data_IF_949844706853
#
_entry.id   IF_949844706853
#
_cell.length_a   1.000
_cell.length_b   1.000
_cell.length_c   1.000
_cell.angle_alpha   90.00
_cell.angle_beta   90.00
_cell.angle_gamma   90.00
#
_symmetry.space_group_name_H-M   'P 1'
#
loop_
_entity.id
_entity.type
_entity.pdbx_description
1 polymer ?
#
# COMPACT_ATOMS: atom_id res chain seq x y z
N UNK A 1 -18.11 11.81 -15.76
CA UNK A 1 -17.61 11.12 -14.61
C UNK A 1 -17.06 9.59 -14.47
N UNK A 2 -17.29 8.58 -15.64
CA UNK A 2 -16.52 7.89 -15.78
C UNK A 2 -14.90 7.54 -16.56
N UNK A 3 -15.34 8.57 -17.66
CA UNK A 3 -14.55 9.42 -18.82
C UNK A 3 -13.02 10.31 -17.41
N UNK A 4 -13.60 10.49 -16.91
CA UNK A 4 -12.50 11.23 -15.70
C UNK A 4 -11.73 10.35 -15.46
N UNK A 5 -12.16 9.43 -14.36
CA UNK A 5 -11.65 8.52 -14.06
C UNK A 5 -11.08 7.98 -14.60
N UNK A 6 -11.23 7.18 -15.59
CA UNK A 6 -10.00 6.44 -16.55
C UNK A 6 -8.67 7.76 -16.73
N UNK A 7 -8.99 8.72 -17.33
CA UNK A 7 -7.78 9.59 -17.51
C UNK A 7 -6.96 9.94 -15.73
N UNK A 8 -7.56 10.01 -15.23
CA UNK A 8 -7.01 9.84 -13.40
C UNK A 8 -6.12 8.31 -13.50
N UNK A 9 -6.64 7.39 -13.86
CA UNK A 9 -5.81 5.75 -14.22
C UNK A 9 -4.41 6.05 -14.56
N UNK A 10 -4.78 6.67 -16.21
CA UNK A 10 -3.82 6.83 -16.86
C UNK A 10 -2.74 7.59 -16.56
N UNK A 11 -3.01 8.67 -15.70
CA UNK A 11 -2.13 9.67 -15.19
C UNK A 11 -1.34 9.20 -14.41
N UNK A 12 -1.73 8.30 -13.42
CA UNK A 12 -1.10 7.29 -12.30
C UNK A 12 -0.26 6.00 -12.71
N UNK A 13 -0.76 5.96 -14.09
CA UNK A 13 0.46 4.80 -14.56
C UNK A 13 1.60 5.28 -15.29
N UNK A 14 1.27 6.59 -16.02
CA UNK A 14 2.01 7.19 -16.64
C UNK A 14 3.43 8.26 -15.78
N UNK A 15 2.52 8.52 -14.85
CA UNK A 15 3.28 9.65 -13.25
C UNK A 15 3.42 9.21 -12.07
N UNK A 16 3.25 8.07 -12.04
CA UNK A 16 3.28 7.68 -10.23
C UNK A 16 3.91 6.35 -10.53
N UNK A 17 3.81 5.63 -11.93
CA UNK A 17 4.05 3.79 -11.20
C UNK A 17 5.73 3.82 -11.30
N UNK A 18 6.12 3.53 -10.34
CA UNK A 18 7.69 2.65 -10.00
C UNK A 18 7.56 1.33 -10.98
N UNK A 19 7.72 1.43 -11.74
CA UNK A 19 7.92 0.10 -12.70
C UNK A 19 9.82 -0.08 -13.31
N UNK A 20 10.63 -0.20 -12.69
CA UNK A 20 11.68 -0.43 -13.45
C UNK A 20 12.36 -1.79 -13.85
N UNK A 21 11.39 -2.97 -13.27
CA UNK A 21 11.59 -3.96 -14.06
C UNK A 21 10.99 -4.68 -15.46
N UNK A 22 9.81 -4.35 -14.66
CA UNK A 22 9.06 -4.79 -16.12
C UNK A 22 8.85 -3.84 -17.16
N UNK A 23 8.80 -2.52 -16.91
CA UNK A 23 8.79 -1.63 -17.81
C UNK A 23 7.67 -1.04 -18.28
N UNK A 24 6.58 -2.24 -17.30
CA UNK A 24 5.29 -2.40 -18.03
C UNK A 24 3.74 -1.31 -16.55
N UNK A 25 3.96 0.21 -17.36
CA UNK A 25 3.30 1.23 -16.25
C UNK A 25 1.95 0.45 -15.94
N UNK A 26 1.35 0.53 -14.69
CA UNK A 26 -0.16 0.30 -14.22
C UNK A 26 -0.36 1.39 -13.78
N UNK A 27 -1.73 2.09 -13.62
CA UNK A 27 -2.18 2.81 -12.51
C UNK A 27 -3.47 2.80 -12.37
N UNK A 28 -4.36 2.80 -11.36
CA UNK A 28 -5.78 2.82 -10.88
C UNK A 28 -6.17 4.06 -10.03
N UNK A 29 -7.36 4.58 -10.34
CA UNK A 29 -8.04 5.32 -9.78
C UNK A 29 -9.78 4.98 -9.54
N UNK A 30 -9.60 5.58 -7.76
CA UNK A 30 -10.90 4.75 -7.48
C UNK A 30 -11.93 6.02 -7.11
N UNK A 31 -12.99 6.55 -7.58
CA UNK A 31 -13.79 7.44 -7.03
C UNK A 31 -14.49 6.81 -5.82
N UNK A 32 -14.26 7.96 -4.19
CA UNK A 32 -14.54 6.98 -2.97
C UNK A 32 -15.18 8.69 -2.40
N UNK A 33 -15.56 8.44 -1.46
CA UNK A 33 -15.88 9.32 -0.33
C UNK A 33 -15.27 10.10 0.19
N UNK A 34 -13.93 9.79 -0.03
CA UNK A 34 -13.04 11.44 0.09
C UNK A 34 -12.80 11.94 -1.30
N UNK A 35 -13.47 11.65 -2.31
CA UNK A 35 -12.75 12.44 -3.12
C UNK A 35 -12.13 11.27 -4.41
N UNK A 36 -11.47 11.85 -5.41
CA UNK A 36 -10.49 10.88 -6.38
C UNK A 36 -9.25 10.23 -5.40
N UNK A 37 -9.01 8.79 -5.10
CA UNK A 37 -7.85 8.18 -4.82
C UNK A 37 -6.97 7.51 -6.06
N UNK A 38 -5.79 8.14 -6.69
CA UNK A 38 -5.21 7.23 -7.75
C UNK A 38 -3.66 7.14 -7.29
N UNK A 39 -3.13 5.81 -7.67
CA UNK A 39 -1.79 5.12 -7.57
C UNK A 39 -1.32 4.30 -8.81
N UNK A 40 0.25 4.57 -8.82
CA UNK A 40 0.87 3.47 -9.49
C UNK A 40 1.24 2.07 -9.12
N UNK A 41 1.78 1.22 -9.71
CA UNK A 41 2.00 0.46 -9.04
C UNK A 41 3.28 0.24 -8.79
N UNK A 42 4.01 -0.41 -7.79
CA UNK A 42 5.12 -0.34 -6.85
C UNK A 42 6.02 -1.58 -7.45
N UNK A 43 7.00 -1.48 -7.79
CA UNK A 43 7.64 -3.14 -8.03
C UNK A 43 8.72 -2.97 -7.07
N UNK A 44 9.27 -4.29 -6.98
CA UNK A 44 10.76 -4.65 -6.65
C UNK A 44 11.70 -5.48 -6.86
N UNK A 45 12.51 -5.45 -6.51
CA UNK A 45 13.94 -6.38 -7.71
C UNK A 45 13.58 -7.89 -6.51
N UNK A 46 12.89 -8.01 -5.33
CA UNK A 46 12.38 -9.38 -5.20
C UNK A 46 11.14 -9.13 -5.62
N UNK A 47 10.45 -9.39 -6.68
CA UNK A 47 9.28 -9.62 -7.60
C UNK A 47 8.10 -10.11 -6.95
N UNK A 48 8.09 -10.92 -5.64
CA UNK A 48 6.92 -11.55 -4.60
C UNK A 48 6.28 -10.15 -3.75
N UNK A 49 7.69 -9.24 -3.83
CA UNK A 49 6.99 -7.57 -3.16
C UNK A 49 6.29 -7.11 -3.69
N UNK A 50 6.21 -7.02 -4.87
CA UNK A 50 5.92 -6.07 -5.70
C UNK A 50 4.20 -5.77 -5.97
N UNK A 51 3.94 -4.67 -5.73
CA UNK A 51 2.53 -3.83 -5.28
C UNK A 51 1.60 -3.48 -6.64
N UNK A 52 0.48 -4.19 -7.37
CA UNK A 52 -0.15 -4.07 -8.17
C UNK A 52 -1.05 -2.67 -7.51
N UNK A 53 -1.28 -1.99 -8.72
CA UNK A 53 -1.80 -0.48 -8.59
C UNK A 53 -3.30 -0.37 -7.83
N UNK A 54 -4.26 -1.95 -8.40
CA UNK A 54 -5.60 -1.35 -8.15
C UNK A 54 -5.00 -1.53 -5.85
N UNK A 55 -4.43 -2.56 -5.75
CA UNK A 55 -3.95 -2.73 -4.32
C UNK A 55 -3.22 -1.51 -3.50
N UNK A 56 -2.68 -1.15 -4.28
CA UNK A 56 -1.92 0.63 -4.05
C UNK A 56 -3.13 1.50 -3.89
N UNK A 57 -3.74 1.46 -4.60
CA UNK A 57 -4.77 2.71 -4.29
C UNK A 57 -5.83 2.15 -3.43
N UNK A 58 -6.35 1.14 -3.47
CA UNK A 58 -7.66 0.72 -1.89
C UNK A 58 -6.16 0.73 -0.66
N UNK A 59 -5.48 0.65 -0.86
CA UNK A 59 -4.77 0.56 0.85
C UNK A 59 -4.04 2.03 1.17
N UNK A 60 -4.12 2.91 -0.12
CA UNK A 60 -4.06 4.26 0.28
C UNK A 60 -5.90 5.11 0.91
N UNK A 61 -6.58 4.43 -0.40
CA UNK A 61 -7.87 5.07 0.39
C UNK A 61 -8.51 4.88 1.49
N UNK A 62 -8.01 3.89 1.87
CA UNK A 62 -8.22 3.07 3.10
C UNK A 62 -7.40 4.17 4.14
N UNK A 63 -5.95 4.33 4.53
CA UNK A 63 -4.93 5.19 5.21
C UNK A 63 -5.87 6.71 4.91
N UNK A 64 -6.56 7.23 3.80
CA UNK A 64 -7.19 8.38 4.07
C UNK A 64 -8.41 8.53 4.71
N UNK A 65 -9.09 7.74 5.24
CA UNK A 65 -10.59 7.73 5.34
C UNK A 65 -11.40 7.06 4.63
N UNK A 66 -10.93 6.48 3.39
CA UNK A 66 -12.48 6.36 2.47
C UNK A 66 -13.02 5.44 3.33
N UNK A 67 -14.52 5.35 3.00
CA UNK A 67 -15.79 4.06 3.46
C UNK A 67 -16.30 3.80 2.27
N UNK A 68 -16.30 3.97 1.61
CA UNK A 68 -17.17 3.92 0.01
C UNK A 68 -15.97 3.62 -1.28
N UNK A 69 -16.24 3.24 -2.15
CA UNK A 69 -15.50 3.16 -3.36
C UNK A 69 -16.44 2.42 -4.31
N UNK A 70 -16.66 3.53 -5.07
CA UNK A 70 -18.09 4.06 -5.59
C UNK A 70 -18.07 3.14 -7.17
N UNK A 71 -16.75 3.64 -8.06
CA UNK A 71 -16.45 3.17 -9.20
C UNK A 71 -14.55 3.45 -9.11
N UNK A 72 -14.28 1.82 -9.92
CA UNK A 72 -12.86 1.61 -10.42
C UNK A 72 -12.39 1.54 -11.69
N UNK A 73 -11.15 2.58 -12.09
CA UNK A 73 -10.38 2.66 -13.42
C UNK A 73 -9.09 2.14 -12.97
N UNK A 74 -8.68 1.48 -13.92
CA UNK A 74 -7.57 0.45 -13.74
C UNK A 74 -6.83 1.12 -15.71
N UNK A 75 -5.51 1.63 -15.93
CA UNK A 75 -4.78 1.61 -16.96
C UNK A 75 -3.87 0.58 -17.18
N UNK A 76 -3.43 -0.13 -17.76
CA UNK A 76 -2.69 -1.58 -18.18
C UNK A 76 -2.37 -1.13 -19.78
N UNK A 77 -1.01 -1.39 -19.85
CA UNK A 77 -0.49 -1.95 -21.33
C UNK A 77 -1.49 -2.96 -21.67
N UNK A 78 -2.19 -3.93 -21.51
CA UNK A 78 -2.60 -5.01 -21.88
C UNK A 78 -3.99 -4.48 -22.23
N UNK A 79 -4.50 -3.81 -21.54
CA UNK A 79 -5.75 -3.68 -21.23
C UNK A 79 -6.65 -4.43 -20.08
N UNK A 80 -6.18 -5.21 -19.66
CA UNK A 80 -6.50 -6.19 -18.63
C UNK A 80 -6.26 -5.80 -17.37
N UNK A 81 -6.66 -6.61 -16.39
CA UNK A 81 -7.23 -6.49 -14.59
C UNK A 81 -6.26 -8.04 -14.46
N UNK A 82 -5.50 -8.28 -13.16
CA UNK A 82 -4.97 -9.46 -12.82
C UNK A 82 -6.12 -10.15 -11.98
N UNK A 83 -6.20 -11.34 -11.98
CA UNK A 83 -7.04 -12.03 -11.20
C UNK A 83 -6.91 -11.88 -10.01
N UNK A 84 -5.75 -11.78 -9.16
CA UNK A 84 -5.41 -11.52 -7.80
C UNK A 84 -6.13 -9.87 -7.13
N UNK A 85 -5.90 -8.76 -8.00
CA UNK A 85 -6.26 -7.22 -8.18
C UNK A 85 -7.71 -7.76 -8.04
N UNK A 86 -8.39 -8.58 -8.70
CA UNK A 86 -9.76 -8.65 -8.75
C UNK A 86 -10.21 -9.21 -7.35
N UNK A 87 -9.36 -10.36 -6.56
CA UNK A 87 -9.93 -10.87 -5.60
C UNK A 87 -9.65 -10.34 -4.72
N UNK A 88 -8.74 -8.94 -4.56
CA UNK A 88 -8.50 -8.20 -3.77
C UNK A 88 -9.41 -7.33 -3.36
N UNK A 89 -9.40 -6.55 -4.62
CA UNK A 89 -11.21 -5.44 -4.49
C UNK A 89 -12.37 -5.99 -4.17
N UNK A 90 -12.62 -7.43 -4.46
CA UNK A 90 -13.82 -7.89 -3.79
C UNK A 90 -13.93 -7.61 -2.37
N UNK A 91 -13.17 -7.45 -2.06
CA UNK A 91 -13.37 -7.33 -0.55
C UNK A 91 -14.20 -5.89 -0.05
N UNK A 92 -13.63 -5.13 -0.65
CA UNK A 92 -13.43 -3.61 -0.82
C UNK A 92 -15.07 -2.72 -1.61
N UNK A 93 -15.38 -3.70 -2.44
CA UNK A 93 -16.05 -2.73 -3.32
C UNK A 93 -17.68 -4.21 -3.68
N UNK A 94 -18.69 -3.30 -4.05
CA UNK A 94 -19.69 -5.20 -4.83
C UNK A 94 -19.49 -5.28 -5.78
N UNK A 95 -20.50 -6.69 -6.02
CA UNK A 95 -20.40 -7.30 -7.53
C UNK A 95 -21.04 -6.35 -8.41
N UNK A 96 -21.69 -5.18 -8.03
CA UNK A 96 -22.12 -4.56 -9.44
C UNK A 96 -21.28 -3.00 -9.47
N UNK A 97 -20.24 -3.02 -8.70
CA UNK A 97 -19.21 -1.76 -8.76
C UNK A 97 -18.49 -2.01 -10.22
N UNK A 98 -18.73 -1.07 -11.27
CA UNK A 98 -18.42 -0.95 -12.22
C UNK A 98 -16.65 -0.48 -12.07
N UNK A 99 -15.71 -1.22 -13.24
CA UNK A 99 -14.31 -1.35 -13.25
C UNK A 99 -14.22 -1.00 -14.56
N UNK A 100 -13.67 0.27 -14.78
CA UNK A 100 -13.54 0.47 -16.45
C UNK A 100 -11.91 0.24 -16.36
N UNK A 101 -11.16 -0.67 -17.21
CA UNK A 101 -10.27 -0.83 -18.10
C UNK A 101 -9.58 -0.08 -19.57
N UNK A 102 -8.36 0.33 -18.94
CA UNK A 102 -8.61 1.46 -20.28
C UNK A 102 -6.94 0.54 -20.84
N UNK A 103 -6.72 0.47 -21.66
CA UNK A 103 -5.96 -0.02 -23.13
C UNK A 103 -4.98 1.22 -23.09
N UNK A 104 -3.93 1.08 -22.10
CA UNK A 104 -3.03 2.38 -22.73
C UNK A 104 -2.51 2.69 -23.83
N UNK A 105 -2.46 1.57 -25.18
CA UNK A 105 -1.66 2.25 -26.55
C UNK A 105 -2.92 2.11 -27.40
N UNK A 106 -4.40 1.65 -27.29
CA UNK A 106 -5.34 1.99 -28.21
C UNK A 106 -6.29 3.25 -27.47
N UNK A 107 -6.09 3.99 -26.05
CA UNK A 107 -6.51 4.70 -25.26
C UNK A 107 -8.21 4.42 -25.33
N UNK A 108 -8.52 2.63 -25.38
CA UNK A 108 -9.64 2.55 -25.36
C UNK A 108 -9.85 1.52 -23.73
N UNK A 109 -11.17 2.21 -23.68
CA UNK A 109 -11.79 1.54 -22.33
C UNK A 109 -13.02 0.97 -22.57
N UNK A 110 -12.78 -0.67 -21.54
CA UNK A 110 -14.14 -1.11 -21.41
C UNK A 110 -14.62 -1.40 -20.04
N UNK A 111 -15.98 -1.43 -19.77
CA UNK A 111 -16.57 -0.86 -18.34
C UNK A 111 -17.33 -1.87 -18.30
N UNK A 112 -16.84 -3.11 -17.25
CA UNK A 112 -17.70 -4.19 -16.58
C UNK A 112 -18.04 -4.09 -15.35
N UNK A 113 -18.94 -4.91 -14.40
CA UNK A 113 -19.13 -5.18 -12.96
C UNK A 113 -18.06 -6.02 -12.80
N UNK A 114 -17.39 -5.96 -11.15
CA UNK A 114 -16.79 -6.83 -10.82
C UNK A 114 -16.97 -8.35 -10.93
N UNK A 115 -18.38 -8.60 -11.04
CA UNK A 115 -19.07 -9.74 -11.17
C UNK A 115 -18.47 -10.13 -12.63
N UNK A 116 -19.06 -9.44 -13.31
CA UNK A 116 -18.14 -9.66 -14.92
C UNK A 116 -16.62 -10.00 -15.21
N UNK A 117 -16.32 -9.37 -14.55
CA UNK A 117 -14.37 -9.45 -14.47
C UNK A 117 -13.84 -10.91 -13.59
N UNK A 118 -14.51 -11.08 -12.55
CA UNK A 118 -14.60 -12.14 -11.55
C UNK A 118 -15.77 -12.96 -11.42
N UNK A 119 -15.86 -13.78 -12.35
CA UNK A 119 -17.04 -14.98 -12.67
C UNK A 119 -16.45 -15.99 -11.26
N UNK A 120 -17.38 -16.26 -10.29
CA UNK A 120 -16.85 -17.68 -9.31
C UNK A 120 -15.94 -17.48 -8.85
N UNK A 121 -16.31 -16.13 -8.09
CA UNK A 121 -14.78 -15.42 -7.09
C UNK A 121 -15.04 -17.09 -5.57
N UNK A 122 -13.71 -17.04 -5.19
CA UNK A 122 -12.96 -17.93 -4.00
C UNK A 122 -14.04 -17.99 -2.95
N UNK A 123 -14.90 -18.69 -3.12
CA UNK A 123 -15.80 -19.02 -1.69
C UNK A 123 -14.84 -18.63 -0.35
N UNK A 124 -14.39 -17.91 -0.03
CA UNK A 124 -14.23 -17.73 1.44
C UNK A 124 -15.14 -17.05 2.46
N UNK A 125 -15.75 -17.51 3.44
CA UNK A 125 -16.96 -17.25 4.46
C UNK A 125 -17.12 -15.59 4.07
N UNK A 126 -18.04 -15.89 3.22
CA UNK A 126 -18.41 -14.00 2.91
C UNK A 126 -18.78 -13.53 4.16
N UNK A 127 -18.19 -13.02 4.71
CA UNK A 127 -18.74 -12.17 5.60
C UNK A 127 -18.02 -11.01 4.43
N UNK A 128 -19.13 -9.76 4.11
CA UNK A 128 -18.73 -8.43 3.09
C UNK A 128 -18.23 -7.91 4.28
N UNK A 129 -16.86 -7.08 3.72
CA UNK A 129 -15.86 -6.37 4.98
C UNK A 129 -16.47 -5.27 5.46
N UNK A 130 -15.77 -5.15 6.89
CA UNK A 130 -16.47 -4.05 7.52
C UNK A 130 -16.66 -3.35 7.34
N UNK A 131 -15.79 -2.86 5.67
CA UNK A 131 -16.45 -2.07 4.96
C UNK A 131 -17.71 -1.61 4.24
N UNK A 132 -18.15 -2.71 3.77
CA UNK A 132 -19.12 -2.97 3.27
C UNK A 132 -20.29 -3.03 4.41
N UNK A 133 -19.94 -3.15 5.34
CA UNK A 133 -20.53 -3.12 6.37
C UNK A 133 -21.04 -2.34 7.49
N UNK A 134 -19.72 -1.15 7.33
CA UNK A 134 -19.63 0.21 7.82
C UNK A 134 -19.05 -0.44 9.48
N UNK A 135 -18.65 -1.57 9.39
CA UNK A 135 -18.24 -1.76 10.47
C UNK A 135 -16.27 -1.85 10.73
N UNK A 136 -15.47 -1.81 11.61
CA UNK A 136 -14.29 -1.89 11.37
C UNK A 136 -13.15 -2.59 12.22
N UNK A 137 -14.10 -2.90 13.12
CA UNK A 137 -13.89 -4.01 14.10
C UNK A 137 -14.89 -5.44 14.11
N UNK A 138 -14.55 -6.51 14.50
CA UNK A 138 -15.33 -7.86 14.98
C UNK A 138 -16.25 -7.80 16.31
N UNK A 139 -15.65 -6.52 17.51
CA UNK A 139 -16.40 -6.47 18.26
C UNK A 139 -17.23 -5.52 18.50
N UNK A 140 -17.61 -4.92 17.34
CA UNK A 140 -18.60 -3.74 17.52
C UNK A 140 -19.02 -3.00 15.72
N UNK A 141 -20.59 -3.71 15.93
CA UNK A 141 -21.29 -3.34 14.57
C UNK A 141 -20.93 -1.55 14.58
N UNK A 142 -20.52 -1.06 15.77
CA UNK A 142 -20.65 0.37 15.90
C UNK A 142 -19.15 1.23 16.28
N UNK A 143 -18.10 0.64 15.49
CA UNK A 143 -16.97 1.34 15.97
C UNK A 143 -17.21 2.26 14.30
N UNK A 144 -17.28 3.46 14.59
CA UNK A 144 -17.61 4.51 13.25
C UNK A 144 -15.45 4.28 13.04
N UNK A 145 -15.02 4.36 11.97
CA UNK A 145 -13.66 4.61 11.24
C UNK A 145 -12.76 5.80 11.92
N UNK A 146 -11.64 5.54 12.43
CA UNK A 146 -11.31 6.65 13.22
C UNK A 146 -11.18 7.76 12.28
N UNK A 147 -10.87 8.79 12.93
CA UNK A 147 -10.52 10.31 12.23
C UNK A 147 -9.47 9.56 11.08
N UNK A 148 -9.54 10.72 10.11
CA UNK A 148 -8.42 10.72 9.09
C UNK A 148 -7.51 11.08 9.65
N UNK A 149 -5.42 10.43 9.75
CA UNK A 149 -4.85 11.11 10.47
C UNK A 149 -4.36 12.66 10.41
N UNK A 150 -4.26 13.01 10.94
CA UNK A 150 -4.53 15.00 10.50
C UNK A 150 -2.44 14.93 10.29
N UNK A 151 -1.95 15.03 9.05
CA UNK A 151 -0.37 15.23 8.55
C UNK A 151 0.09 17.15 9.19
N UNK A 152 1.13 16.80 9.68
CA UNK A 152 1.21 17.98 9.83
C UNK A 152 2.74 18.09 8.66
N UNK A 153 2.96 19.84 8.45
CA UNK A 153 3.80 19.87 7.95
C UNK A 153 5.22 19.02 7.84
N UNK A 154 5.66 18.09 6.81
CA UNK A 154 7.10 17.73 6.80
C UNK A 154 8.48 17.97 7.57
N UNK A 155 8.30 19.26 6.97
CA UNK A 155 9.34 20.37 6.98
C UNK A 155 9.63 20.34 8.65
N UNK A 156 11.05 19.91 9.07
CA UNK A 156 11.14 19.62 10.70
C UNK A 156 10.74 18.69 11.79
N UNK A 157 10.05 18.06 11.00
CA UNK A 157 9.26 16.53 11.62
C UNK A 157 10.76 15.86 12.01
N UNK A 158 10.25 15.79 13.97
CA UNK A 158 10.72 14.87 14.85
C UNK A 158 10.60 13.40 14.58
N UNK A 159 11.62 12.62 14.84
CA UNK A 159 11.42 11.19 15.24
C UNK A 159 10.65 10.91 16.07
N UNK A 160 10.20 11.68 16.87
CA UNK A 160 9.05 11.24 17.93
C UNK A 160 7.82 11.86 17.24
N UNK A 161 7.87 12.78 16.65
CA UNK A 161 6.53 12.80 15.58
C UNK A 161 6.03 12.23 14.70
N UNK A 162 7.18 11.65 13.99
CA UNK A 162 6.81 10.46 12.84
C UNK A 162 6.41 9.02 13.60
N UNK A 163 6.91 9.07 15.00
CA UNK A 163 6.67 7.79 15.48
C UNK A 163 5.08 8.13 16.33
N UNK A 164 4.88 9.25 16.78
CA UNK A 164 3.07 9.64 16.77
C UNK A 164 2.11 9.42 15.85
N UNK A 165 2.74 9.80 14.70
CA UNK A 165 2.04 9.43 13.74
C UNK A 165 2.10 8.01 13.01
N UNK A 166 2.93 7.15 13.62
CA UNK A 166 2.43 6.01 13.34
C UNK A 166 1.51 4.91 14.25
N UNK A 167 1.56 5.36 15.49
CA UNK A 167 0.62 5.09 16.48
C UNK A 167 -0.97 5.72 16.02
N UNK A 168 -1.04 6.62 15.60
CA UNK A 168 -2.27 7.56 15.63
C UNK A 168 -2.98 6.38 14.25
N UNK A 169 -1.88 6.24 12.89
CA UNK A 169 -2.30 5.33 12.10
C UNK A 169 -2.65 4.33 12.18
N UNK A 170 -2.20 3.39 13.67
CA UNK A 170 -2.89 2.16 13.97
C UNK A 170 -4.13 2.06 14.10
N UNK A 171 -4.53 3.02 14.47
CA UNK A 171 -6.18 2.98 14.50
C UNK A 171 -6.92 2.56 13.51
N UNK A 172 -6.19 2.91 12.21
CA UNK A 172 -6.67 2.86 10.74
C UNK A 172 -6.43 1.46 10.21
N UNK A 173 -5.75 0.42 11.04
CA UNK A 173 -5.74 -1.38 10.74
C UNK A 173 -6.60 -1.53 10.41
N UNK A 174 -6.92 -2.62 9.34
CA UNK A 174 -7.66 -3.47 8.73
C UNK A 174 -7.30 -4.94 8.96
N UNK A 175 -7.56 -5.43 10.31
CA UNK A 175 -7.29 -6.76 10.97
C UNK A 175 -8.07 -7.93 11.32
N UNK A 176 -9.25 -8.02 10.34
CA UNK A 176 -10.13 -8.99 11.09
C UNK A 176 -9.56 -10.37 11.72
N UNK A 177 -8.48 -11.03 10.69
CA UNK A 177 -7.90 -11.94 11.21
C UNK A 177 -7.21 -12.35 12.54
N UNK A 178 -6.06 -11.45 12.55
CA UNK A 178 -4.61 -11.55 13.72
C UNK A 178 -5.48 -10.87 14.39
N UNK A 179 -6.47 -9.43 14.41
CA UNK A 179 -6.64 -8.69 15.37
C UNK A 179 -4.85 -7.63 15.52
N UNK A 180 -4.30 -7.81 14.66
CA UNK A 180 -2.74 -7.39 15.03
C UNK A 180 -2.52 -6.19 14.49
N UNK A 181 -2.74 -5.23 15.06
CA UNK A 181 -2.99 -3.51 14.78
C UNK A 181 -1.18 -3.27 13.96
N UNK A 182 -0.92 -2.61 12.98
CA UNK A 182 0.52 -1.82 12.73
C UNK A 182 0.14 -0.63 11.47
N UNK A 183 0.62 0.48 12.32
CA UNK A 183 0.42 2.19 12.08
C UNK A 183 2.39 1.77 11.47
N UNK A 184 2.15 2.73 10.42
CA UNK A 184 3.37 3.42 10.07
C UNK A 184 3.09 4.68 9.61
N UNK A 185 4.56 5.37 9.33
CA UNK A 185 4.53 7.00 8.79
C UNK A 185 6.09 7.16 7.96
N UNK A 186 5.74 7.71 6.60
CA UNK A 186 6.98 7.79 5.89
C UNK A 186 6.78 9.00 5.82
N UNK A 187 8.03 9.45 6.12
CA UNK A 187 8.70 10.92 5.56
C UNK A 187 9.43 10.73 4.33
N UNK A 188 9.03 11.50 3.16
CA UNK A 188 9.90 10.73 2.23
C UNK A 188 9.91 12.25 0.88
N UNK A 189 10.64 12.57 -0.07
CA UNK A 189 10.91 13.18 -1.05
C UNK A 189 9.87 12.62 -2.57
N UNK A 190 8.95 13.53 -2.94
CA UNK A 190 8.09 13.52 -4.08
C UNK A 190 8.96 13.31 -5.17
N UNK A 191 8.34 13.02 -6.11
CA UNK A 191 9.28 13.12 -7.48
C UNK A 191 9.59 14.55 -8.04
N UNK A 192 8.66 15.53 -7.19
CA UNK A 192 9.24 17.29 -7.77
C UNK A 192 10.49 17.36 -6.61
N UNK A 193 10.88 16.57 -5.76
CA UNK A 193 12.30 17.53 -5.02
C UNK A 193 11.57 17.82 -3.82
N UNK A 194 10.03 17.57 -2.88
CA UNK A 194 9.48 18.31 -2.16
C UNK A 194 9.31 17.41 -0.82
N UNK A 195 10.05 17.70 0.48
CA UNK A 195 9.47 16.67 1.44
C UNK A 195 7.76 16.81 1.35
N UNK A 196 7.18 15.78 2.15
CA UNK A 196 5.89 15.14 2.22
C UNK A 196 6.15 13.76 3.00
N UNK A 197 4.77 13.78 4.06
CA UNK A 197 4.88 12.42 4.99
C UNK A 197 4.03 11.87 4.39
N UNK A 198 3.36 10.62 4.47
CA UNK A 198 2.13 9.40 4.88
C UNK A 198 2.47 9.03 5.20
N UNK A 199 1.13 8.17 5.92
CA UNK A 199 0.99 7.11 7.10
C UNK A 199 0.11 5.89 6.33
N UNK A 200 0.25 4.87 6.77
CA UNK A 200 -0.28 3.56 6.38
C UNK A 200 -0.71 2.74 7.42
N UNK A 201 -1.66 1.68 7.38
CA UNK A 201 -1.94 0.62 8.21
C UNK A 201 -2.03 -0.72 7.70
N UNK A 202 -1.83 -1.63 8.12
CA UNK A 202 -1.61 -2.95 7.81
C UNK A 202 -3.44 -3.00 7.30
N UNK A 203 -3.49 -4.14 6.68
CA UNK A 203 -4.77 -4.16 5.52
C UNK A 203 -4.81 -5.74 5.59
N UNK A 204 -4.76 -6.84 6.11
CA UNK A 204 -5.53 -8.15 5.77
C UNK A 204 -6.27 -8.63 4.78
N UNK A 205 -6.53 -9.39 4.37
CA UNK A 205 -7.34 -10.02 3.26
C UNK A 205 -7.61 -11.86 3.40
N UNK A 206 -8.74 -12.43 3.61
CA UNK A 206 -8.94 -13.87 3.32
C UNK A 206 -7.96 -14.82 2.79
N UNK A 207 -7.79 -14.17 1.23
CA UNK A 207 -6.80 -14.80 0.59
C UNK A 207 -5.48 -14.08 1.37
N UNK A 208 -4.76 -14.95 2.30
CA UNK A 208 -3.59 -14.46 3.40
C UNK A 208 -2.68 -14.03 2.44
N UNK A 209 -1.99 -14.28 1.62
CA UNK A 209 -1.09 -13.80 0.68
C UNK A 209 -1.27 -12.50 -0.06
N UNK A 210 -2.53 -11.82 0.19
CA UNK A 210 -2.93 -11.34 -0.88
C UNK A 210 -2.55 -9.54 0.16
N UNK A 211 -3.04 -9.57 1.78
CA UNK A 211 -2.86 -8.70 2.41
C UNK A 211 -1.60 -7.73 2.28
N UNK A 212 -1.56 -6.73 3.33
CA UNK A 212 -0.50 -5.89 3.20
C UNK A 212 -0.21 -5.07 4.52
N UNK A 213 1.10 -5.14 5.06
CA UNK A 213 1.58 -4.49 6.04
C UNK A 213 1.61 -2.93 5.98
N UNK A 214 1.64 -2.19 7.30
CA UNK A 214 1.71 -0.74 7.34
C UNK A 214 2.45 -0.36 7.08
N UNK A 215 3.86 -0.58 6.39
CA UNK A 215 4.97 0.35 6.10
C UNK A 215 4.68 0.36 4.32
N UNK A 216 4.69 -0.50 3.93
CA UNK A 216 4.04 -0.70 2.16
C UNK A 216 2.70 -0.29 1.72
N UNK A 217 1.75 -0.11 2.84
CA UNK A 217 0.91 0.74 2.38
C UNK A 217 0.73 2.01 3.18
N UNK A 218 2.23 2.09 3.70
CA UNK A 218 2.16 3.96 3.87
C UNK A 218 3.38 4.32 2.77
N UNK A 219 3.94 3.63 1.99
CA UNK A 219 4.55 3.78 0.73
C UNK A 219 3.09 3.85 -0.53
N UNK A 220 2.59 3.03 -0.43
CA UNK A 220 1.61 2.93 -1.71
C UNK A 220 0.66 4.82 -1.38
N UNK A 221 0.49 4.94 0.26
CA UNK A 221 -0.47 6.56 0.11
C UNK A 221 0.70 7.53 0.25
N UNK A 222 1.83 7.62 0.37
CA UNK A 222 3.15 8.38 -0.18
C UNK A 222 3.22 8.34 -1.89
N UNK A 223 3.13 7.05 -2.70
CA UNK A 223 2.41 7.62 -4.16
C UNK A 223 1.48 7.81 -4.53
N UNK A 224 0.27 8.17 -3.88
CA UNK A 224 -0.88 8.40 -3.98
C UNK A 224 -0.97 10.27 -3.72
N UNK A 225 -0.24 10.15 -2.73
CA UNK A 225 -0.48 11.62 -2.28
C UNK A 225 0.23 12.46 -3.03
N UNK A 226 1.41 12.24 -3.35
CA UNK A 226 2.19 13.49 -4.02
C UNK A 226 2.87 12.68 -5.31
N UNK A 227 3.06 11.35 -5.47
CA UNK A 227 4.55 10.58 -6.03
C UNK A 227 5.93 10.31 -5.07
N UNK A 228 6.12 9.07 -4.73
CA UNK A 228 7.00 8.59 -4.01
C UNK A 228 7.88 8.63 -4.94
N UNK A 229 9.14 9.50 -4.18
CA UNK A 229 10.55 9.88 -5.13
C UNK A 229 11.77 8.39 -4.07
N UNK A 230 11.91 9.11 -3.14
CA UNK A 230 13.17 8.59 -1.93
C UNK A 230 12.36 8.76 -0.59
N UNK A 231 12.71 8.07 0.20
CA UNK A 231 12.52 7.85 1.54
C UNK A 231 13.47 8.66 1.95
N UNK A 232 13.41 9.13 3.25
CA UNK A 232 14.26 10.09 4.20
C UNK A 232 14.12 9.15 5.62
N UNK A 233 12.91 8.88 5.91
CA UNK A 233 12.94 8.11 7.32
C UNK A 233 11.45 7.18 7.55
N UNK A 234 11.42 6.17 8.12
CA UNK A 234 10.01 5.31 8.20
C UNK A 234 10.07 5.21 9.81
N UNK A 235 9.25 5.52 9.89
CA UNK A 235 8.59 4.99 11.69
C UNK A 235 7.20 3.75 11.17
N UNK A 236 7.11 2.67 12.36
CA UNK A 236 6.77 1.64 12.64
C UNK A 236 6.10 1.19 13.76
N UNK A 237 5.18 0.97 14.21
CA UNK A 237 4.70 0.36 15.56
C UNK A 237 3.67 -0.71 15.72
N UNK A 238 3.31 -1.77 16.37
CA UNK A 238 2.16 -2.13 16.69
C UNK A 238 2.00 -1.71 18.10
N UNK A 239 0.83 -2.36 18.65
CA UNK A 239 -0.22 -1.48 19.64
C UNK A 239 -0.55 -2.81 20.63
N UNK A 240 -0.39 -3.55 19.88
CA UNK A 240 -0.96 -4.92 20.83
C UNK A 240 0.22 -5.52 21.62
N UNK A 241 1.51 -5.55 20.96
CA UNK A 241 2.53 -6.70 21.76
C UNK A 241 3.26 -5.58 21.88
N UNK A 242 3.98 -5.65 23.74
CA UNK A 242 5.36 -4.93 24.01
C UNK A 242 6.70 -5.68 23.49
N UNK A 243 7.28 -4.62 22.98
CA UNK A 243 8.40 -4.85 22.69
C UNK A 243 8.43 -5.23 21.43
N UNK A 244 7.63 -5.29 20.56
CA UNK A 244 7.70 -5.35 18.97
C UNK A 244 6.84 -4.33 18.79
N UNK A 245 7.82 -3.66 17.82
CA UNK A 245 7.71 -2.96 16.38
C UNK A 245 8.55 -2.84 14.88
N UNK A 246 8.89 -4.10 14.83
CA UNK A 246 9.56 -4.97 13.63
C UNK A 246 9.16 -4.82 12.43
N UNK A 247 9.10 -4.68 11.24
CA UNK A 247 9.00 -4.55 9.76
C UNK A 247 8.99 -6.42 9.74
N UNK A 248 8.14 -7.14 9.05
CA UNK A 248 8.51 -8.05 8.65
C UNK A 248 9.25 -8.30 7.17
N UNK A 249 10.05 -9.73 7.11
CA UNK A 249 10.95 -9.95 5.65
C UNK A 249 10.19 -9.12 4.81
N UNK A 250 9.18 -9.60 4.13
CA UNK A 250 8.22 -8.61 3.08
C UNK A 250 8.73 -7.11 3.14
N UNK A 251 8.44 -6.77 4.17
CA UNK A 251 8.72 -5.18 4.54
C UNK A 251 10.13 -5.03 4.46
N UNK A 252 10.81 -5.41 5.24
CA UNK A 252 12.31 -5.06 5.02
C UNK A 252 12.72 -5.20 3.49
N UNK A 253 12.23 -6.04 2.86
CA UNK A 253 12.71 -6.58 1.30
C UNK A 253 12.00 -5.43 0.92
N UNK A 254 10.34 -4.72 0.50
CA UNK A 254 9.89 -3.87 0.28
C UNK A 254 10.63 -2.11 0.19
N UNK A 255 11.41 -2.37 1.68
CA UNK A 255 12.15 -0.83 1.71
C UNK A 255 12.93 -0.83 0.88
N UNK A 256 13.60 -1.75 1.37
CA UNK A 256 15.14 -1.82 0.51
C UNK A 256 15.22 -1.25 -0.90
N UNK A 257 14.49 -1.17 -1.19
CA UNK A 257 14.10 -1.19 -2.51
C UNK A 257 14.14 0.59 -3.22
N UNK A 258 13.59 1.59 -1.96
CA UNK A 258 14.17 2.65 -1.70
C UNK A 258 15.65 3.53 -1.07
N UNK A 259 16.75 2.15 -1.25
CA UNK A 259 17.14 3.33 -0.29
C UNK A 259 18.31 2.66 1.13
N UNK A 260 18.81 2.77 1.67
CA UNK A 260 19.53 3.05 2.80
C UNK A 260 19.00 3.92 3.68
N UNK A 261 18.06 3.87 4.77
CA UNK A 261 17.44 5.18 5.56
C UNK A 261 16.79 4.48 6.46
N UNK A 262 16.64 5.29 7.88
CA UNK A 262 16.42 4.92 9.53
C UNK A 262 14.85 4.54 9.18
N UNK A 263 14.84 3.57 9.73
CA UNK A 263 13.83 2.98 10.34
C UNK A 263 13.52 3.06 12.03
N UNK A 264 12.52 3.61 12.54
CA UNK A 264 12.26 3.83 13.73
C UNK A 264 11.44 2.84 14.22
N UNK A 265 11.47 1.49 14.65
CA UNK A 265 10.72 0.93 15.40
C UNK A 265 10.61 1.07 17.14
N UNK A 266 9.00 0.98 16.71
CA UNK A 266 8.08 1.75 17.97
C UNK A 266 7.81 0.63 18.91
N UNK A 267 7.32 0.47 20.25
CA UNK A 267 6.29 0.07 20.80
C UNK A 267 5.94 0.34 22.21
N UNK A 268 5.18 -0.14 22.39
CA UNK A 268 4.37 0.52 23.87
C UNK A 268 4.61 -0.02 24.93
N UNK A 269 5.67 0.43 25.85
CA UNK A 269 5.60 -0.44 27.73
C UNK A 269 4.78 0.44 28.86
N UNK A 270 3.84 0.14 29.36
CA UNK A 270 3.32 0.78 30.04
C UNK A 270 2.77 2.44 29.99
N UNK A 271 2.38 2.06 28.85
CA UNK A 271 1.86 3.61 27.82
C UNK A 271 2.73 4.72 27.64
N UNK A 272 4.38 4.12 27.23
CA UNK A 272 4.97 5.08 27.04
C UNK A 272 5.55 4.17 25.89
N UNK A 273 5.43 5.41 24.68
CA UNK A 273 6.11 5.53 23.16
C UNK A 273 7.64 5.18 23.38
N UNK A 274 8.47 3.80 23.68
CA UNK A 274 9.93 3.44 23.37
C UNK A 274 10.06 3.92 21.53
N UNK A 275 10.96 3.77 21.66
CA UNK A 275 11.35 3.54 19.96
C UNK A 275 13.28 3.51 20.08
N UNK A 276 13.52 2.42 19.09
CA UNK A 276 14.72 2.26 18.23
C UNK A 276 14.83 2.41 16.86
N UNK A 277 15.72 2.75 16.70
CA UNK A 277 16.53 3.33 15.17
C UNK A 277 17.46 2.50 14.32
N UNK A 278 17.08 1.12 13.23
CA UNK A 278 18.00 0.81 12.95
C UNK A 278 17.62 1.38 11.42
N UNK A 279 18.79 0.81 9.61
CA UNK A 279 18.46 1.49 9.01
C UNK A 279 18.23 0.41 8.08
N UNK A 280 17.45 0.15 7.23
CA UNK A 280 16.98 -0.39 6.55
C UNK A 280 17.91 -2.07 5.98
N UNK A 281 19.49 -1.57 5.86
CA UNK A 281 20.86 -2.60 5.60
C UNK A 281 20.74 -3.04 6.60
N UNK A 282 20.57 -2.96 7.87
CA UNK A 282 20.99 -2.71 9.73
C UNK A 282 19.98 -4.49 9.89
N UNK A 283 18.24 -3.57 9.26
CA UNK A 283 17.68 -5.18 9.93
C UNK A 283 17.21 -6.09 8.60
N UNK A 284 17.73 -5.79 7.53
CA UNK A 284 18.24 -6.60 6.36
C UNK A 284 19.16 -6.50 5.65
N UNK A 285 20.17 -7.15 6.62
CA UNK A 285 21.76 -7.62 5.77
C UNK A 285 22.04 -8.64 5.02
N UNK A 286 22.54 -8.66 3.99
CA UNK A 286 23.00 -8.72 2.48
C UNK A 286 21.65 -9.05 1.95
N UNK A 287 20.70 -7.99 1.51
CA UNK A 287 19.78 -7.71 1.09
C UNK A 287 19.72 -7.85 -0.16
N UNK A 288 18.54 -8.61 -1.00
CA UNK A 288 18.08 -8.70 -2.09
C UNK A 288 18.17 -6.91 -3.40
N UNK A 289 18.88 -6.66 -3.54
CA UNK A 289 18.53 -5.06 -3.70
C UNK A 289 18.98 -4.87 -5.78
N UNK A 290 18.31 -3.85 -6.04
CA UNK A 290 18.33 -3.78 -7.73
C UNK A 290 19.59 -4.19 -8.25
N UNK A 291 20.58 -3.83 -7.96
CA UNK A 291 21.90 -4.28 -8.53
C UNK A 291 22.09 -5.64 -7.57
N UNK A 292 21.26 -6.35 -7.29
CA UNK A 292 21.44 -8.06 -7.49
C UNK A 292 21.05 -8.56 -8.92
N UNK A 293 20.38 -7.73 -9.89
CA UNK A 293 19.64 -8.04 -10.63
C UNK A 293 20.89 -8.34 -11.79
N UNK A 294 21.88 -7.55 -11.61
CA UNK A 294 23.04 -7.09 -12.78
C UNK A 294 23.65 -8.56 -13.16
N UNK A 295 23.70 -9.09 -14.13
CA UNK A 295 24.31 -9.58 -14.71
C UNK A 295 25.96 -10.10 -14.76
N UNK A 296 26.54 -9.70 -13.99
CA UNK A 296 28.53 -9.71 -13.14
C UNK A 296 28.31 -10.25 -12.08
N UNK A 297 27.92 -11.56 -12.06
CA UNK A 297 27.82 -12.71 -11.24
C UNK A 297 28.94 -13.35 -11.90
N UNK A 298 30.08 -13.73 -11.76
CA UNK A 298 30.72 -14.99 -12.59
C UNK A 298 30.50 -15.79 -11.50
N UNK A 299 29.58 -17.05 -11.88
CA UNK A 299 29.92 -18.15 -11.43
C UNK A 299 30.99 -18.50 -11.65
N UNK A 300 31.92 -18.49 -10.75
CA UNK A 300 33.19 -19.11 -10.34
C UNK A 300 32.46 -20.69 -10.80
N UNK A 301 33.12 -21.18 -11.71
CA UNK A 301 33.00 -23.07 -11.64
C UNK A 301 33.82 -23.28 -10.78
N UNK A 302 32.90 -23.65 -9.22
CA UNK A 302 34.45 -24.74 -8.30
C UNK A 302 33.88 -26.12 -8.83
N UNK A 303 34.86 -26.53 -9.81
CA UNK A 303 35.00 -27.74 -9.95
C UNK A 303 36.49 -27.78 -9.35
N UNK A 304 35.80 -28.76 -7.89
CA UNK A 304 36.66 -29.59 -7.24
C UNK A 304 35.99 -31.05 -7.05
#
# INVERSE_FOLDING_TARGET
MLESLVQEASFAAEGLCYAPYSHEPCGCALLTDCGVIKCGSLENCAYPNSICAVKAAVVAALARGAMEISEVAVSSTTGAVCGCCLEFLKSFVTPETPVSVLHAASKQSVTQTLAQLLPGPFAGAFRPSPFLQKAWHEDTVTATLPAPVQLPPAAGLTDEALAQLAVEACRRCYTPVSHFPVGAAVLYMNRAGKLDVAVGANVEHHVLGSGLCAERSALCSAMSKSGLGRVVKLAVVCTKLPDYGRPCGACRQGLVEYGDFPVIQCWLEHDTLLTSSETTLQILPNAFVPHSLDDEVEIQDKKQ
#
